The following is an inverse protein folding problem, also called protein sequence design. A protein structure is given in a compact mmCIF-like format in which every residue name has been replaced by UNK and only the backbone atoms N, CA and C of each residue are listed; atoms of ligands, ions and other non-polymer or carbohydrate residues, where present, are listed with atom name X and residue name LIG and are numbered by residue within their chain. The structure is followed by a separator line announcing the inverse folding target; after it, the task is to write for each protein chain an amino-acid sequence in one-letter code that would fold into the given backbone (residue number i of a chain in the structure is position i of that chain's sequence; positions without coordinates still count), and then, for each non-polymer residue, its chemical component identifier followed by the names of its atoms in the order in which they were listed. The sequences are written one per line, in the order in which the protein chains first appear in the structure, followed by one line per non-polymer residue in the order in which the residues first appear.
data_IF_176046141077
#
_entry.id   IF_176046141077
#
_cell.length_a   1.000
_cell.length_b   1.000
_cell.length_c   1.000
_cell.angle_alpha   90.00
_cell.angle_beta   90.00
_cell.angle_gamma   90.00
#
_symmetry.space_group_name_H-M   'P 1'
#
loop_
_entity.id
_entity.type
_entity.pdbx_description
1 polymer ?
#
# COMPACT_ATOMS: atom_id res chain seq x y z
N UNK A 1 -26.96 13.68 -11.52
CA UNK A 1 -25.78 13.36 -12.20
C UNK A 1 -25.24 12.40 -11.17
N UNK A 2 -24.88 11.28 -11.28
CA UNK A 2 -24.79 10.37 -9.86
C UNK A 2 -23.56 9.52 -10.30
N UNK A 3 -22.89 9.55 -9.08
CA UNK A 3 -21.24 8.86 -8.76
C UNK A 3 -21.52 7.73 -8.94
N UNK A 4 -22.38 7.04 -9.79
CA UNK A 4 -22.27 5.40 -9.97
C UNK A 4 -21.24 4.63 -11.47
N UNK A 5 -20.92 5.55 -12.11
CA UNK A 5 -19.95 4.94 -13.64
C UNK A 5 -18.84 4.62 -13.25
N UNK A 6 -18.09 4.49 -12.35
CA UNK A 6 -16.60 4.40 -12.56
C UNK A 6 -15.84 3.02 -11.13
N UNK A 7 -16.50 2.12 -11.41
CA UNK A 7 -16.16 0.99 -10.04
C UNK A 7 -15.41 -0.31 -11.16
N UNK A 8 -14.34 -0.06 -12.11
CA UNK A 8 -13.61 -1.22 -12.23
C UNK A 8 -12.52 -0.43 -13.09
N UNK A 9 -12.12 0.30 -12.53
CA UNK A 9 -10.88 0.76 -12.85
C UNK A 9 -9.85 1.82 -11.38
N UNK A 10 -9.62 1.02 -10.44
CA UNK A 10 -9.14 2.12 -8.80
C UNK A 10 -8.57 0.77 -8.60
N UNK A 11 -6.98 1.18 -8.70
CA UNK A 11 -5.67 0.82 -8.10
C UNK A 11 -5.09 -0.08 -9.35
N UNK A 12 -3.81 -0.24 -9.66
CA UNK A 12 -2.95 -1.00 -10.00
C UNK A 12 -1.88 -0.37 -9.32
N UNK A 13 -1.00 -0.54 -8.39
CA UNK A 13 0.58 -0.21 -7.93
C UNK A 13 1.04 -0.81 -7.74
N UNK A 14 2.58 -1.18 -8.88
CA UNK A 14 3.89 -1.71 -8.42
C UNK A 14 4.49 -1.46 -7.14
N UNK A 15 4.46 -3.00 -6.67
CA UNK A 15 5.49 -2.94 -5.38
C UNK A 15 6.74 -2.79 -6.18
N UNK A 16 7.83 -1.59 -5.39
CA UNK A 16 8.79 -1.54 -6.06
C UNK A 16 10.37 -2.01 -4.48
N UNK A 17 11.52 -2.35 -4.67
CA UNK A 17 12.21 -3.40 -4.59
C UNK A 17 13.09 -1.94 -3.38
N UNK A 18 13.74 -2.41 -2.24
CA UNK A 18 14.78 -2.25 -1.75
C UNK A 18 16.15 -3.23 -2.49
N UNK A 19 17.14 -2.54 -2.70
CA UNK A 19 18.39 -2.95 -2.70
C UNK A 19 19.14 -3.50 -2.01
N UNK A 20 19.65 -5.27 -2.10
CA UNK A 20 20.25 -5.70 -1.37
C UNK A 20 22.00 -5.46 -1.65
N UNK A 21 22.85 -4.35 -1.56
CA UNK A 21 23.94 -4.06 -2.18
C UNK A 21 24.84 -5.61 -1.58
N UNK A 22 24.78 -6.25 -2.28
CA UNK A 22 26.14 -7.17 -2.27
C UNK A 22 27.47 -6.99 -3.64
N UNK A 23 28.82 -6.34 -3.13
CA UNK A 23 29.35 -6.05 -3.27
C UNK A 23 30.09 -6.75 -5.20
N UNK A 24 29.65 -7.88 -5.42
CA UNK A 24 29.91 -8.59 -6.42
C UNK A 24 29.73 -8.96 -7.07
N UNK A 25 29.16 -8.03 -8.30
CA UNK A 25 28.77 -8.15 -10.07
C UNK A 25 28.94 -7.15 -10.11
N UNK A 26 30.51 -7.41 -10.98
CA UNK A 26 30.61 -5.87 -12.06
C UNK A 26 30.15 -6.48 -13.62
N UNK A 27 28.94 -5.38 -13.86
CA UNK A 27 28.45 -5.68 -15.38
C UNK A 27 29.38 -5.05 -16.49
N UNK A 28 29.74 -6.00 -17.67
CA UNK A 28 30.51 -5.44 -18.78
C UNK A 28 29.96 -4.00 -19.36
N UNK A 29 31.21 -3.43 -19.82
CA UNK A 29 31.16 -2.24 -20.26
C UNK A 29 30.79 -2.02 -21.97
N UNK A 30 29.50 -1.17 -22.05
CA UNK A 30 29.41 -1.08 -23.83
C UNK A 30 29.04 0.60 -23.56
N UNK A 31 29.45 1.39 -23.92
CA UNK A 31 28.86 2.43 -23.42
C UNK A 31 28.43 3.25 -24.88
N UNK A 32 27.36 4.39 -24.27
CA UNK A 32 26.92 5.46 -24.95
C UNK A 32 26.66 6.71 -24.05
N UNK A 33 26.88 7.71 -23.68
CA UNK A 33 26.56 8.68 -23.14
C UNK A 33 26.30 8.83 -21.76
N UNK A 34 27.55 9.61 -20.92
CA UNK A 34 27.26 9.95 -19.86
C UNK A 34 25.65 9.87 -18.83
N UNK A 35 26.33 9.55 -17.91
CA UNK A 35 25.69 9.53 -16.47
C UNK A 35 25.56 10.87 -16.13
N UNK A 36 24.48 11.92 -17.12
CA UNK A 36 24.33 12.86 -15.97
C UNK A 36 23.91 12.44 -14.88
N UNK A 37 24.00 12.75 -13.63
CA UNK A 37 23.56 12.73 -12.54
C UNK A 37 22.10 13.60 -12.29
N UNK A 38 21.15 13.16 -12.23
CA UNK A 38 19.67 14.06 -12.14
C UNK A 38 19.67 14.72 -11.03
N UNK A 39 19.56 16.54 -11.52
CA UNK A 39 19.67 17.38 -10.76
C UNK A 39 18.69 17.15 -9.73
N UNK A 40 18.54 17.48 -8.24
CA UNK A 40 17.61 17.83 -7.77
C UNK A 40 17.54 18.55 -6.82
N UNK A 41 16.89 19.60 -6.99
CA UNK A 41 17.15 21.06 -6.33
C UNK A 41 16.76 20.94 -4.64
N UNK A 42 15.70 19.89 -4.52
CA UNK A 42 14.64 20.19 -3.58
C UNK A 42 15.45 18.95 -2.47
N UNK A 43 16.01 18.08 -2.95
CA UNK A 43 16.62 16.93 -2.04
C UNK A 43 17.78 17.58 -1.84
N UNK A 44 18.88 18.63 -2.61
CA UNK A 44 20.23 19.21 -2.38
C UNK A 44 20.09 19.98 -0.97
N UNK A 45 18.39 20.77 -1.58
CA UNK A 45 18.66 22.20 0.15
C UNK A 45 17.86 21.09 1.01
N UNK A 46 17.54 19.99 1.28
CA UNK A 46 16.93 19.66 2.19
C UNK A 46 18.17 18.82 2.98
N UNK A 47 18.86 17.99 2.20
CA UNK A 47 19.91 17.61 3.11
C UNK A 47 21.20 18.19 3.42
N UNK A 48 21.26 19.66 2.62
CA UNK A 48 22.10 20.61 3.72
C UNK A 48 21.41 20.77 4.85
N UNK A 49 20.29 20.98 4.89
CA UNK A 49 19.56 21.63 5.97
C UNK A 49 19.34 20.26 7.18
N UNK A 50 19.43 19.64 7.05
CA UNK A 50 19.47 18.22 7.85
C UNK A 50 20.83 17.68 8.19
N UNK A 51 21.46 17.81 7.90
CA UNK A 51 23.09 17.11 8.02
C UNK A 51 23.65 17.46 9.49
N UNK A 52 23.33 17.75 10.44
CA UNK A 52 23.11 17.76 11.12
C UNK A 52 22.48 17.54 12.37
N UNK A 53 20.98 17.25 12.07
CA UNK A 53 20.13 17.17 12.92
C UNK A 53 19.50 15.39 12.85
N UNK A 54 19.87 14.95 11.65
CA UNK A 54 19.95 13.48 12.22
C UNK A 54 20.83 12.54 12.26
N UNK A 55 20.55 11.41 13.37
CA UNK A 55 20.98 10.17 14.01
C UNK A 55 21.46 9.52 12.78
N UNK A 56 22.51 8.40 13.18
CA UNK A 56 22.82 7.54 11.92
C UNK A 56 22.05 7.31 11.51
N UNK A 57 21.15 5.86 11.99
CA UNK A 57 20.04 5.57 11.76
C UNK A 57 18.92 6.42 10.65
N UNK A 58 18.51 7.43 11.02
CA UNK A 58 17.95 8.35 10.17
C UNK A 58 18.27 8.74 9.19
N UNK A 59 19.69 9.87 8.97
CA UNK A 59 20.57 9.26 7.80
C UNK A 59 20.66 8.60 6.67
N UNK A 60 20.93 7.13 7.08
CA UNK A 60 20.65 6.00 6.04
C UNK A 60 19.37 5.94 5.59
N UNK A 61 18.18 6.20 6.16
CA UNK A 61 16.50 6.19 5.50
C UNK A 61 16.96 7.61 4.80
N UNK A 62 17.17 8.44 5.16
CA UNK A 62 17.08 9.28 4.44
C UNK A 62 18.05 9.50 3.36
N UNK A 63 19.09 9.23 3.28
CA UNK A 63 19.97 8.98 2.04
C UNK A 63 19.36 7.78 1.02
N UNK A 64 18.51 6.86 1.31
CA UNK A 64 18.08 6.05 0.14
C UNK A 64 16.50 6.38 0.19
N UNK A 65 15.56 6.64 1.18
CA UNK A 65 14.51 6.66 1.10
C UNK A 65 14.15 8.39 0.74
N UNK A 66 14.56 8.80 0.98
CA UNK A 66 14.32 10.42 0.99
C UNK A 66 14.46 10.57 -0.05
N UNK A 67 16.02 9.81 -0.90
CA UNK A 67 15.88 10.07 -2.17
C UNK A 67 15.37 10.02 -3.43
N UNK A 68 15.36 8.68 -2.79
CA UNK A 68 14.15 8.15 -4.15
C UNK A 68 12.54 8.49 -3.34
N UNK A 69 12.30 8.79 -2.85
CA UNK A 69 11.22 10.24 -2.90
C UNK A 69 11.25 11.51 -3.24
N UNK A 70 12.66 12.24 -3.42
CA UNK A 70 13.02 13.30 -4.77
C UNK A 70 12.54 12.76 -5.53
N UNK A 71 13.28 11.84 -5.98
CA UNK A 71 13.19 11.29 -7.56
C UNK A 71 11.34 11.22 -7.82
N UNK A 72 10.62 10.79 -7.61
CA UNK A 72 9.04 10.55 -7.45
C UNK A 72 9.09 11.95 -7.31
N UNK A 73 8.71 12.33 -6.07
CA UNK A 73 8.05 14.05 -5.87
C UNK A 73 8.37 14.59 -7.35
N UNK A 74 9.15 14.90 -7.85
CA UNK A 74 10.23 15.92 -9.42
C UNK A 74 9.74 14.78 -10.44
N UNK A 75 9.85 13.91 -10.73
CA UNK A 75 9.07 12.99 -11.79
C UNK A 75 7.08 12.89 -11.56
N UNK A 76 6.74 12.92 -10.59
CA UNK A 76 5.51 13.96 -10.31
C UNK A 76 4.84 14.96 -10.62
N UNK A 77 5.90 15.86 -11.15
CA UNK A 77 5.75 17.16 -11.23
C UNK A 77 5.01 17.96 -9.97
N UNK A 78 5.45 18.06 -8.54
CA UNK A 78 5.26 18.62 -7.66
C UNK A 78 5.99 19.90 -7.57
N UNK A 79 5.38 20.96 -7.09
CA UNK A 79 6.23 22.18 -7.28
C UNK A 79 7.30 22.47 -6.37
N UNK A 80 8.67 22.56 -6.88
CA UNK A 80 9.91 22.92 -5.19
C UNK A 80 9.25 23.31 -4.14
N UNK A 81 8.51 24.20 -3.53
CA UNK A 81 7.53 24.32 -2.71
C UNK A 81 6.87 23.18 -2.00
N UNK A 82 6.21 22.05 -3.02
CA UNK A 82 5.85 21.15 -2.07
C UNK A 82 7.05 19.97 -1.96
N UNK A 83 7.96 19.72 -2.84
CA UNK A 83 8.98 18.74 -2.94
C UNK A 83 9.67 19.13 -1.24
N UNK A 84 10.44 20.39 -1.23
CA UNK A 84 10.77 20.52 0.09
C UNK A 84 10.12 20.24 1.44
N UNK A 85 9.11 20.80 2.00
CA UNK A 85 7.30 20.43 2.29
C UNK A 85 7.69 19.04 2.78
N UNK A 86 7.56 18.28 1.92
CA UNK A 86 7.27 16.88 1.81
C UNK A 86 8.26 16.18 2.15
N UNK A 87 9.85 16.38 1.83
CA UNK A 87 11.03 16.05 2.35
C UNK A 87 11.44 16.34 3.27
N UNK A 88 11.05 17.66 4.32
CA UNK A 88 11.66 18.12 5.38
C UNK A 88 10.71 17.21 6.53
N UNK A 89 9.21 17.00 6.11
CA UNK A 89 8.36 16.28 6.84
C UNK A 89 9.12 14.35 6.80
N UNK A 90 9.52 14.23 5.77
CA UNK A 90 10.68 12.77 5.98
C UNK A 90 11.28 12.60 6.68
N UNK A 91 12.15 13.91 6.07
CA UNK A 91 13.64 13.72 6.56
C UNK A 91 13.50 13.72 8.29
N UNK A 92 12.51 15.15 8.85
CA UNK A 92 12.96 15.43 10.21
C UNK A 92 11.78 14.73 10.97
N UNK A 93 10.90 14.71 10.81
CA UNK A 93 9.46 14.06 11.61
C UNK A 93 9.72 12.06 11.35
N UNK A 94 9.44 11.89 10.20
CA UNK A 94 9.80 9.96 9.66
C UNK A 94 10.82 9.31 9.52
N UNK A 95 11.90 9.48 9.56
CA UNK A 95 13.04 8.77 9.33
C UNK A 95 13.64 8.49 10.73
N UNK A 96 13.45 8.89 11.63
CA UNK A 96 13.89 8.84 12.82
C UNK A 96 12.89 7.76 13.57
N UNK A 97 12.24 7.63 12.95
CA UNK A 97 11.27 6.33 13.51
C UNK A 97 10.97 5.05 12.67
N UNK A 98 12.16 4.87 11.53
CA UNK A 98 12.17 3.68 10.66
C UNK A 98 12.94 2.73 11.32
N UNK A 99 13.59 2.89 12.98
CA UNK A 99 14.24 2.23 13.76
C UNK A 99 15.80 2.32 13.54
N UNK A 100 16.59 0.87 13.81
CA UNK A 100 17.77 0.67 13.45
C UNK A 100 18.11 -0.19 12.35
N UNK A 101 18.99 0.30 11.60
CA UNK A 101 19.54 -0.15 10.53
C UNK A 101 20.50 -1.65 10.28
N UNK A 102 20.93 -2.46 9.04
CA UNK A 102 20.76 -3.33 9.47
C UNK A 102 22.41 -3.03 9.08
N UNK A 103 22.96 -3.21 10.35
CA UNK A 103 24.56 -3.14 11.10
C UNK A 103 25.06 -4.75 11.22
N UNK A 104 26.43 -5.65 10.72
CA UNK A 104 26.45 -6.33 10.95
C UNK A 104 26.54 -6.77 12.46
N UNK A 105 25.86 -7.87 12.98
CA UNK A 105 25.48 -7.99 14.76
C UNK A 105 24.38 -7.56 14.97
N UNK A 106 23.28 -6.79 14.91
CA UNK A 106 22.16 -6.59 14.74
C UNK A 106 21.53 -7.08 14.37
N UNK A 107 20.02 -7.62 14.69
CA UNK A 107 18.95 -8.19 14.81
C UNK A 107 18.13 -7.34 14.36
N UNK A 108 17.47 -6.66 13.39
CA UNK A 108 16.54 -5.64 13.31
C UNK A 108 15.27 -6.37 13.20
N UNK A 109 14.26 -5.34 13.75
CA UNK A 109 12.71 -5.46 13.12
C UNK A 109 12.28 -6.13 12.16
N UNK A 110 11.66 -7.37 11.95
CA UNK A 110 11.40 -7.63 10.69
C UNK A 110 9.65 -7.20 10.55
N UNK A 111 9.82 -6.22 10.38
CA UNK A 111 8.45 -5.39 9.73
C UNK A 111 7.92 -6.41 8.64
N UNK A 112 6.43 -6.24 8.37
CA UNK A 112 5.42 -7.22 7.52
C UNK A 112 4.99 -6.38 6.67
N UNK A 113 5.53 -5.27 6.52
CA UNK A 113 5.23 -3.51 5.69
C UNK A 113 5.34 -4.41 4.07
N UNK A 114 6.69 -5.37 3.92
CA UNK A 114 7.20 -5.10 2.83
C UNK A 114 8.02 -6.86 2.96
N UNK A 115 7.83 -7.44 1.94
CA UNK A 115 8.59 -8.80 1.73
C UNK A 115 10.16 -8.77 1.81
N UNK A 116 10.95 -7.45 1.72
CA UNK A 116 12.39 -7.44 2.41
C UNK A 116 12.17 -7.04 3.62
N UNK A 117 11.77 -7.02 4.50
CA UNK A 117 10.98 -6.64 5.81
C UNK A 117 11.49 -5.30 6.30
N UNK A 118 11.27 -4.32 5.59
CA UNK A 118 11.57 -2.91 5.40
C UNK A 118 10.31 -2.27 6.14
N UNK A 119 10.84 -0.87 7.15
CA UNK A 119 9.29 -0.62 7.61
C UNK A 119 9.30 0.50 6.69
N UNK A 120 9.29 0.40 5.54
CA UNK A 120 8.88 1.79 4.64
C UNK A 120 8.68 1.71 3.20
N UNK A 121 7.26 1.66 2.67
CA UNK A 121 7.05 1.78 0.74
C UNK A 121 6.46 3.11 0.15
N UNK A 122 7.01 3.09 -0.82
CA UNK A 122 6.74 4.60 -1.39
C UNK A 122 5.88 4.27 -2.45
N UNK A 123 4.53 4.50 -3.03
CA UNK A 123 3.91 4.58 -3.38
C UNK A 123 3.37 5.62 -4.54
N UNK A 124 3.15 5.24 -5.91
CA UNK A 124 2.36 6.19 -6.59
C UNK A 124 1.22 6.27 -7.12
N UNK A 125 0.63 6.63 -7.13
CA UNK A 125 -0.93 7.00 -7.17
C UNK A 125 -1.05 7.18 -8.71
N UNK A 126 -1.58 6.89 -9.65
CA UNK A 126 -1.31 7.41 -11.01
C UNK A 126 -3.19 7.60 -11.19
N UNK A 127 -3.53 8.57 -10.51
CA UNK A 127 -5.41 8.76 -10.13
C UNK A 127 -6.16 8.41 -11.75
N UNK A 128 -7.01 7.88 -11.71
CA UNK A 128 -7.84 8.28 -13.00
C UNK A 128 -9.21 9.15 -13.18
N UNK A 129 -8.84 10.64 -12.63
CA UNK A 129 -9.52 11.87 -12.61
C UNK A 129 -8.71 12.76 -13.59
N UNK A 130 -9.25 13.88 -13.72
CA UNK A 130 -8.46 15.18 -14.10
C UNK A 130 -7.14 15.30 -13.08
N UNK A 131 -6.60 14.38 -11.99
CA UNK A 131 -5.98 14.87 -10.79
C UNK A 131 -4.75 14.50 -11.44
N UNK A 132 -3.20 15.64 -10.51
CA UNK A 132 -1.72 15.03 -11.10
C UNK A 132 -2.04 13.56 -10.04
N UNK A 133 -1.58 12.90 -10.80
CA UNK A 133 -0.75 11.31 -9.64
C UNK A 133 0.08 11.85 -8.60
N UNK A 134 -0.26 11.33 -7.16
CA UNK A 134 0.43 11.59 -5.84
C UNK A 134 1.03 10.76 -5.07
N UNK A 135 1.87 10.84 -4.76
CA UNK A 135 2.71 10.42 -4.56
C UNK A 135 2.08 9.93 -2.76
N UNK A 136 2.69 8.58 -2.32
CA UNK A 136 2.26 8.51 -1.32
C UNK A 136 3.23 7.60 -0.17
N UNK A 137 3.21 7.36 0.69
CA UNK A 137 3.99 6.68 1.97
C UNK A 137 3.69 5.87 3.19
N UNK A 138 3.79 5.08 3.25
CA UNK A 138 3.75 3.69 4.51
C UNK A 138 4.97 3.46 5.16
N UNK A 139 4.32 3.21 6.73
CA UNK A 139 5.59 3.25 7.48
C UNK A 139 5.18 2.33 8.73
N UNK A 140 5.89 1.15 9.01
CA UNK A 140 6.06 0.92 10.26
C UNK A 140 6.83 1.71 11.57
N UNK A 141 6.07 2.54 12.23
CA UNK A 141 6.92 2.84 13.12
C UNK A 141 7.47 2.02 13.93
N UNK A 142 8.88 1.80 14.36
CA UNK A 142 10.47 1.16 14.78
C UNK A 142 10.78 1.99 16.24
N UNK A 143 10.69 1.25 16.98
CA UNK A 143 11.56 1.58 18.16
C UNK A 143 13.66 1.13 18.26
N UNK A 144 14.03 1.79 19.10
CA UNK A 144 15.14 1.36 18.75
C UNK A 144 15.45 -0.39 19.54
N UNK A 145 14.85 -0.43 20.03
CA UNK A 145 14.69 -1.73 21.32
C UNK A 145 13.70 -2.94 20.49
N UNK A 146 13.52 -2.11 19.31
CA UNK A 146 12.58 -3.20 18.71
C UNK A 146 12.76 -4.93 18.32
N UNK A 147 12.39 -5.91 18.31
CA UNK A 147 12.32 -7.18 18.66
C UNK A 147 13.82 -7.62 19.66
N UNK A 148 14.55 -6.69 20.18
CA UNK A 148 15.43 -7.12 21.69
C UNK A 148 14.25 -7.52 22.78
N UNK A 149 14.86 -8.19 23.38
CA UNK A 149 14.61 -9.13 25.24
C UNK A 149 13.96 -7.68 25.84
N UNK A 150 14.09 -6.44 25.40
CA UNK A 150 13.33 -5.13 25.88
C UNK A 150 12.45 -4.63 25.25
N UNK A 151 12.20 -4.97 24.13
CA UNK A 151 10.98 -4.76 23.32
C UNK A 151 11.19 -5.81 22.88
N UNK A 152 10.57 -6.77 22.78
CA UNK A 152 10.12 -8.44 21.81
C UNK A 152 9.22 -7.44 20.88
N UNK A 153 7.86 -6.81 21.08
CA UNK A 153 7.02 -6.90 20.15
C UNK A 153 6.52 -5.45 19.75
N UNK A 154 7.67 -4.50 19.42
CA UNK A 154 7.44 -2.89 19.23
C UNK A 154 6.81 -2.58 19.55
N UNK A 155 6.43 -2.60 20.65
CA UNK A 155 5.00 -2.11 21.66
C UNK A 155 4.93 -1.04 21.88
N UNK A 156 6.41 0.13 21.87
CA UNK A 156 6.15 1.31 22.23
C UNK A 156 6.61 2.41 21.23
N UNK A 157 7.14 2.00 20.22
CA UNK A 157 7.37 2.97 19.05
C UNK A 157 5.95 3.36 18.41
N UNK A 158 4.81 2.64 18.47
CA UNK A 158 3.43 2.76 17.94
C UNK A 158 3.13 4.21 18.62
N UNK A 159 3.10 4.06 19.97
CA UNK A 159 2.17 4.95 20.83
C UNK A 159 2.70 5.70 20.86
N UNK A 160 4.12 6.14 20.80
CA UNK A 160 4.45 7.21 20.73
C UNK A 160 5.19 8.31 19.96
N UNK A 161 4.78 7.24 18.78
CA UNK A 161 4.74 8.07 16.89
C UNK A 161 3.44 8.59 17.20
N UNK A 162 2.01 7.73 17.62
CA UNK A 162 0.74 8.52 17.75
C UNK A 162 1.09 10.25 18.07
N UNK A 163 1.26 10.08 19.82
CA UNK A 163 1.81 11.51 20.07
C UNK A 163 2.81 12.58 19.86
N UNK A 164 3.94 11.99 19.29
CA UNK A 164 4.41 12.86 17.90
C UNK A 164 3.46 13.49 16.86
N UNK A 165 3.07 12.65 16.25
CA UNK A 165 2.27 12.90 14.99
C UNK A 165 1.26 14.05 15.63
N UNK A 166 0.34 13.76 16.64
CA UNK A 166 -0.42 14.77 17.03
C UNK A 166 0.30 16.21 17.44
N UNK A 167 1.42 15.93 17.73
CA UNK A 167 2.20 17.02 18.38
C UNK A 167 1.97 18.34 17.50
N UNK A 168 2.71 17.38 16.18
CA UNK A 168 4.00 18.46 15.04
C UNK A 168 2.04 18.37 13.90
N UNK A 169 1.24 17.73 13.88
CA UNK A 169 0.15 17.97 12.87
C UNK A 169 -1.13 17.24 13.57
N UNK A 170 -2.10 18.28 14.08
CA UNK A 170 -3.25 17.98 14.93
C UNK A 170 -4.37 17.99 14.10
N UNK A 171 -4.49 17.96 13.20
CA UNK A 171 -5.40 18.08 11.90
C UNK A 171 -6.18 16.45 11.91
N UNK A 172 -5.62 15.33 12.70
CA UNK A 172 -6.29 14.10 12.67
C UNK A 172 -7.58 13.71 13.62
N UNK A 173 -8.36 13.18 12.82
CA UNK A 173 -9.93 12.64 13.82
C UNK A 173 -9.28 11.25 13.96
N UNK A 174 -9.04 11.38 15.63
CA UNK A 174 -8.41 10.34 16.30
C UNK A 174 -9.33 9.11 16.52
N UNK A 175 -11.33 9.74 16.14
CA UNK A 175 -12.39 8.94 17.43
C UNK A 175 -12.17 7.04 17.01
N UNK A 176 -11.84 6.62 15.11
CA UNK A 176 -11.71 5.42 15.01
C UNK A 176 -10.68 4.91 15.44
N UNK A 177 -9.27 5.84 15.31
CA UNK A 177 -8.47 5.40 15.76
C UNK A 177 -7.97 4.54 16.89
N UNK A 178 -8.51 5.29 18.40
CA UNK A 178 -8.86 4.82 19.42
C UNK A 178 -9.93 3.81 19.33
N UNK A 179 -10.65 3.64 18.90
CA UNK A 179 -11.66 2.33 18.96
C UNK A 179 -11.16 1.17 18.71
N UNK A 180 -10.67 0.96 17.25
CA UNK A 180 -9.58 0.01 16.71
C UNK A 180 -8.81 -0.41 17.09
N UNK A 181 -7.59 0.30 17.90
CA UNK A 181 -7.11 0.34 18.39
C UNK A 181 -6.73 0.21 19.76
N UNK A 182 -7.95 0.52 20.76
CA UNK A 182 -8.45 -0.31 22.14
C UNK A 182 -8.86 -1.68 21.64
N UNK A 183 -9.78 -1.79 20.68
CA UNK A 183 -10.69 -3.20 20.86
C UNK A 183 -9.26 -4.65 20.43
N UNK A 184 -8.52 -4.00 19.49
CA UNK A 184 -7.35 -5.18 18.79
C UNK A 184 -6.41 -5.34 20.41
N UNK A 185 -6.02 -4.44 20.86
CA UNK A 185 -4.46 -3.98 21.49
C UNK A 185 -5.43 -4.73 23.13
N UNK A 186 -6.06 -4.14 23.81
CA UNK A 186 -6.98 -3.86 24.95
C UNK A 186 -6.76 -5.73 25.43
N UNK A 187 -5.90 -6.04 26.68
CA UNK A 187 -6.13 -6.89 27.83
C UNK A 187 -5.56 -8.25 26.80
N UNK A 188 -4.63 -8.04 25.65
CA UNK A 188 -4.27 -9.05 24.63
C UNK A 188 -2.81 -9.01 25.27
N UNK A 189 -2.36 -10.52 25.72
CA UNK A 189 -1.05 -11.01 25.55
C UNK A 189 -0.69 -11.09 24.34
N UNK A 190 0.87 -11.24 24.45
CA UNK A 190 1.45 -11.45 22.67
C UNK A 190 2.87 -12.41 22.97
N UNK A 191 1.89 -13.47 22.10
CA UNK A 191 2.92 -14.91 22.24
C UNK A 191 4.17 -14.03 21.37
N UNK A 192 5.66 -14.69 21.81
CA UNK A 192 6.52 -14.32 21.40
C UNK A 192 6.91 -15.07 19.97
N UNK A 193 6.19 -16.50 19.56
CA UNK A 193 6.70 -17.66 19.12
C UNK A 193 5.72 -17.67 17.31
N UNK A 194 4.90 -17.02 17.07
CA UNK A 194 3.96 -17.05 15.80
C UNK A 194 4.15 -15.75 15.04
N UNK A 195 4.71 -16.33 13.84
CA UNK A 195 4.97 -15.26 12.80
C UNK A 195 5.18 -14.14 12.77
N UNK A 196 4.93 -13.14 11.78
CA UNK A 196 5.57 -11.76 11.87
C UNK A 196 4.43 -10.63 12.91
N UNK A 197 5.39 -9.87 13.33
CA UNK A 197 5.02 -9.20 14.98
C UNK A 197 4.59 -7.75 15.03
N UNK A 198 4.16 -7.41 13.42
CA UNK A 198 3.98 -5.97 13.00
C UNK A 198 2.64 -5.92 13.72
N UNK A 199 1.71 -5.07 13.52
CA UNK A 199 0.66 -4.68 14.60
C UNK A 199 0.19 -3.29 13.87
N UNK A 200 0.86 -2.41 13.88
CA UNK A 200 0.13 -1.33 13.35
C UNK A 200 0.98 -0.54 12.01
N UNK A 201 0.34 -0.55 11.27
CA UNK A 201 1.14 0.70 10.30
C UNK A 201 0.41 2.07 9.88
N UNK A 202 0.80 2.74 9.46
CA UNK A 202 1.09 4.18 8.87
C UNK A 202 1.14 4.07 7.66
N UNK A 203 0.17 5.42 7.10
CA UNK A 203 0.80 5.36 5.43
C UNK A 203 0.23 6.91 5.02
N UNK A 204 0.72 7.89 4.48
CA UNK A 204 0.43 9.09 4.31
C UNK A 204 0.09 9.69 2.81
N UNK A 205 -1.07 10.02 2.66
CA UNK A 205 -1.39 10.60 1.14
C UNK A 205 -0.40 11.95 1.27
N UNK A 206 0.98 12.09 0.42
CA UNK A 206 1.79 13.17 0.35
C UNK A 206 1.38 14.92 -0.59
N UNK A 207 0.40 15.56 -0.08
CA UNK A 207 0.21 16.67 -0.19
C UNK A 207 0.78 17.77 0.47
N UNK A 208 1.08 18.91 0.11
CA UNK A 208 1.77 20.02 0.68
C UNK A 208 1.04 20.75 1.88
N UNK A 209 -0.38 20.66 1.39
CA UNK A 209 -0.87 21.79 2.62
C UNK A 209 -2.01 20.16 3.71
N UNK A 210 -2.01 18.95 3.09
CA UNK A 210 -3.21 18.34 3.61
C UNK A 210 -2.24 16.84 4.18
N UNK A 211 -1.46 15.98 5.46
CA UNK A 211 -1.30 14.89 5.52
C UNK A 211 -2.56 14.24 5.52
N UNK A 212 -3.03 13.56 4.84
CA UNK A 212 -4.06 12.79 4.76
C UNK A 212 -3.34 11.16 5.10
N UNK A 213 -4.26 11.50 6.65
CA UNK A 213 -3.43 9.90 7.49
C UNK A 213 -4.21 8.90 7.16
N UNK A 214 -3.91 7.38 6.85
CA UNK A 214 -4.51 6.44 7.01
C UNK A 214 -3.78 5.52 8.32
N UNK A 215 -4.72 4.70 8.59
CA UNK A 215 -3.82 3.47 10.00
C UNK A 215 -4.09 2.06 9.43
N UNK A 216 -3.40 1.23 9.63
CA UNK A 216 -3.94 -0.47 9.36
C UNK A 216 -3.76 -1.33 10.51
N UNK A 217 -4.75 -1.94 10.76
CA UNK A 217 -4.16 -2.61 12.00
C UNK A 217 -4.38 -4.05 12.22
N UNK A 218 -3.39 -5.07 12.31
CA UNK A 218 -3.78 -6.40 11.87
C UNK A 218 -4.23 -6.89 13.51
N UNK A 219 -5.33 -7.80 13.71
CA UNK A 219 -6.11 -7.97 14.37
C UNK A 219 -5.31 -9.61 15.15
N UNK A 220 -4.71 -10.20 14.25
CA UNK A 220 -4.18 -11.12 15.18
C UNK A 220 -3.57 -11.85 16.53
N UNK A 221 -3.42 -10.90 17.32
CA UNK A 221 -2.83 -11.25 19.01
C UNK A 221 -4.49 -11.36 19.10
N UNK A 222 -5.44 -10.43 19.39
CA UNK A 222 -6.83 -10.37 19.54
C UNK A 222 -7.14 -11.60 19.35
N UNK A 223 -7.34 -12.33 17.92
CA UNK A 223 -7.93 -13.38 17.33
C UNK A 223 -7.30 -14.43 17.89
N UNK A 224 -6.12 -14.67 18.29
CA UNK A 224 -5.52 -15.90 19.03
C UNK A 224 -5.68 -15.79 20.02
N UNK A 225 -6.19 -14.85 20.92
CA UNK A 225 -6.53 -15.08 22.50
C UNK A 225 -7.64 -15.75 22.50
N UNK A 226 -8.64 -15.05 21.48
CA UNK A 226 -10.21 -15.27 21.35
C UNK A 226 -10.35 -16.67 21.19
N UNK A 227 -9.37 -17.44 20.04
CA UNK A 227 -9.50 -18.36 19.35
C UNK A 227 -10.33 -18.12 18.22
N UNK A 228 -10.69 -17.00 17.67
CA UNK A 228 -11.82 -16.37 16.72
C UNK A 228 -10.54 -16.00 15.15
N UNK A 229 -10.99 -16.25 14.17
CA UNK A 229 -10.33 -15.53 12.61
C UNK A 229 -10.21 -14.01 12.81
N UNK A 230 -9.29 -13.75 12.58
CA UNK A 230 -9.18 -11.93 12.00
C UNK A 230 -10.43 -11.18 11.30
N UNK A 231 -11.13 -12.25 10.78
CA UNK A 231 -12.01 -11.42 10.06
C UNK A 231 -13.36 -11.40 10.91
N UNK A 232 -13.45 -12.19 11.96
CA UNK A 232 -14.23 -12.17 13.25
C UNK A 232 -14.19 -11.04 13.69
N UNK A 233 -13.00 -11.30 14.12
CA UNK A 233 -12.30 -9.78 14.73
C UNK A 233 -12.76 -8.48 14.47
N UNK A 234 -12.06 -8.75 13.15
CA UNK A 234 -12.41 -7.41 12.32
C UNK A 234 -14.17 -6.68 12.47
N UNK A 235 -14.81 -7.69 11.91
CA UNK A 235 -16.20 -7.23 12.12
C UNK A 235 -17.10 -7.18 13.28
N UNK A 236 -16.49 -7.63 14.27
CA UNK A 236 -16.79 -7.57 15.69
C UNK A 236 -16.83 -6.31 16.22
N UNK A 237 -15.49 -5.69 16.09
CA UNK A 237 -14.67 -4.21 16.03
C UNK A 237 -15.94 -3.57 15.08
N UNK A 238 -15.64 -3.60 13.57
CA UNK A 238 -16.77 -2.75 13.18
C UNK A 238 -17.78 -2.79 13.73
N UNK A 239 -19.12 -3.74 14.19
CA UNK A 239 -19.74 -3.69 14.43
C UNK A 239 -20.14 -2.60 15.60
N UNK A 240 -19.36 -3.46 16.89
CA UNK A 240 -19.43 -2.14 18.08
C UNK A 240 -18.67 -0.52 17.42
N UNK A 241 -18.22 -0.33 16.81
CA UNK A 241 -17.72 0.96 16.09
C UNK A 241 -19.05 2.33 16.51
N UNK A 242 -18.41 3.23 17.05
CA UNK A 242 -18.96 4.44 17.48
C UNK A 242 -20.10 4.30 15.95
N UNK A 243 -21.47 5.55 16.47
CA UNK A 243 -22.31 5.50 15.12
C UNK A 243 -22.59 4.17 14.43
N UNK A 244 -21.85 3.26 14.17
CA UNK A 244 -22.24 1.93 13.40
C UNK A 244 -23.94 1.22 14.04
N UNK A 245 -24.72 0.82 13.02
CA UNK A 245 -25.59 -0.12 13.58
C UNK A 245 -25.74 -1.02 12.25
N UNK A 246 -27.02 -1.61 12.34
CA UNK A 246 -27.30 -2.74 11.65
C UNK A 246 -27.64 -2.34 10.11
N UNK A 247 -28.25 -1.00 9.91
CA UNK A 247 -28.69 -0.56 8.64
C UNK A 247 -27.69 0.01 7.87
N UNK A 248 -26.36 0.36 8.42
CA UNK A 248 -25.68 0.71 8.33
C UNK A 248 -24.30 -0.18 7.85
N UNK A 249 -24.42 -1.36 7.93
CA UNK A 249 -23.07 -2.44 7.54
C UNK A 249 -23.43 -3.29 6.15
N UNK A 250 -24.51 -2.86 5.78
CA UNK A 250 -24.79 -3.89 4.59
C UNK A 250 -23.94 -4.16 3.65
N UNK A 251 -22.69 -3.62 3.54
CA UNK A 251 -21.51 -3.90 2.78
C UNK A 251 -20.39 -4.73 3.37
N UNK A 252 -20.82 -4.98 4.69
CA UNK A 252 -20.25 -5.43 5.94
C UNK A 252 -20.41 -7.06 5.74
N UNK A 253 -21.97 -6.89 5.83
CA UNK A 253 -22.80 -8.67 5.86
C UNK A 253 -22.32 -9.11 4.21
N UNK A 254 -22.44 -8.43 3.16
CA UNK A 254 -22.31 -8.89 2.09
C UNK A 254 -20.88 -9.52 2.23
N UNK A 255 -19.46 -8.72 2.49
CA UNK A 255 -18.69 -9.17 2.20
C UNK A 255 -18.31 -10.70 3.47
N UNK A 256 -19.18 -10.90 4.41
CA UNK A 256 -19.40 -11.37 5.56
C UNK A 256 -20.04 -12.77 4.79
N UNK A 257 -20.71 -12.45 4.11
CA UNK A 257 -21.58 -13.90 3.41
C UNK A 257 -21.07 -14.35 2.28
N UNK A 258 -20.15 -14.04 1.58
CA UNK A 258 -18.93 -14.00 0.61
C UNK A 258 -17.77 -14.99 1.12
N UNK A 259 -17.28 -14.56 2.44
CA UNK A 259 -16.23 -14.94 3.16
C UNK A 259 -16.99 -16.28 3.64
N UNK A 260 -18.19 -16.49 4.24
CA UNK A 260 -18.31 -17.26 4.96
C UNK A 260 -18.87 -18.79 3.75
N UNK A 261 -18.92 -18.23 2.27
CA UNK A 261 -18.62 -19.35 1.22
C UNK A 261 -17.66 -19.86 0.68
N UNK A 262 -16.35 -19.24 1.13
CA UNK A 262 -14.87 -19.40 0.53
C UNK A 262 -14.90 -21.16 1.59
N UNK A 263 -15.49 -22.10 2.17
CA UNK A 263 -14.85 -22.97 2.64
C UNK A 263 -13.89 -23.87 2.22
N UNK A 264 -13.80 -23.96 0.69
CA UNK A 264 -12.85 -24.75 0.31
C UNK A 264 -11.49 -24.15 -0.28
N UNK A 265 -11.41 -22.70 0.18
CA UNK A 265 -10.14 -22.09 -0.14
C UNK A 265 -10.60 -20.30 0.82
N UNK A 266 -10.13 -21.18 2.08
CA UNK A 266 -10.78 -19.61 3.16
C UNK A 266 -9.74 -18.68 2.67
N UNK A 267 -10.38 -17.54 2.79
CA UNK A 267 -9.37 -16.06 2.62
C UNK A 267 -8.74 -15.76 3.83
N UNK A 268 -7.39 -15.07 3.32
CA UNK A 268 -6.37 -15.05 4.49
C UNK A 268 -6.92 -13.35 5.04
N UNK A 269 -7.44 -13.22 6.10
CA UNK A 269 -7.84 -11.81 6.81
C UNK A 269 -6.70 -11.20 6.83
N UNK A 270 -5.83 -10.15 6.72
CA UNK A 270 -4.96 -9.43 7.17
C UNK A 270 -4.73 -8.59 7.91
N UNK A 271 -5.69 -7.29 7.47
CA UNK A 271 -5.53 -6.13 8.34
C UNK A 271 -6.65 -5.55 7.98
N UNK A 272 -7.36 -4.31 8.91
CA UNK A 272 -8.43 -3.12 8.49
C UNK A 272 -7.93 -2.31 8.54
N UNK A 273 -7.75 -1.25 7.43
CA UNK A 273 -7.27 -0.37 7.25
C UNK A 273 -7.96 1.36 7.73
N UNK A 274 -8.34 2.09 8.43
CA UNK A 274 -9.08 3.38 8.09
C UNK A 274 -8.43 4.70 7.82
N UNK A 275 -9.23 5.48 7.27
CA UNK A 275 -8.99 7.07 6.88
C UNK A 275 -9.20 7.77 8.21
N UNK A 276 -7.61 8.89 8.64
CA UNK A 276 -8.02 9.01 9.91
C UNK A 276 -8.65 10.95 9.89
N UNK A 277 -9.92 10.60 9.32
CA UNK A 277 -11.11 11.41 9.66
C UNK A 277 -12.43 11.34 9.82
N UNK A 278 -13.04 12.36 10.03
CA UNK A 278 -14.63 11.71 10.63
C UNK A 278 -15.00 10.70 9.94
N UNK A 279 -15.48 10.21 11.37
CA UNK A 279 -15.92 9.11 11.02
C UNK A 279 -17.47 8.73 9.50
N UNK A 280 -17.99 9.48 9.73
CA UNK A 280 -18.78 9.51 8.49
C UNK A 280 -18.33 9.46 7.49
N UNK A 281 -16.96 10.14 7.12
CA UNK A 281 -16.30 10.57 5.71
C UNK A 281 -15.33 9.47 5.56
N UNK A 282 -14.90 8.59 6.75
CA UNK A 282 -13.71 7.51 6.56
C UNK A 282 -14.27 6.03 6.09
N UNK A 283 -12.86 5.61 5.60
CA UNK A 283 -13.73 4.14 4.71
C UNK A 283 -12.78 3.22 5.35
N UNK A 284 -13.55 1.94 5.92
CA UNK A 284 -13.28 0.86 6.44
C UNK A 284 -12.65 0.05 5.08
N UNK A 285 -11.27 -0.54 4.99
CA UNK A 285 -10.85 -1.36 4.49
C UNK A 285 -10.05 -2.64 5.23
N UNK A 286 -11.21 -3.72 4.35
CA UNK A 286 -10.85 -5.27 4.93
C UNK A 286 -9.39 -5.56 3.80
N UNK A 287 -8.54 -5.88 4.05
CA UNK A 287 -7.25 -6.53 3.57
C UNK A 287 -7.42 -7.85 3.84
N UNK A 288 -7.53 -8.53 2.46
CA UNK A 288 -7.57 -9.89 2.50
C UNK A 288 -6.74 -10.74 1.59
N UNK A 289 -6.35 -11.58 1.33
CA UNK A 289 -5.44 -12.56 0.68
C UNK A 289 -5.95 -13.88 0.01
N UNK A 290 -5.88 -14.26 -1.48
CA UNK A 290 -6.30 -15.41 -1.66
C UNK A 290 -5.54 -16.39 -2.41
N UNK A 291 -5.17 -17.21 -1.94
CA UNK A 291 -3.76 -18.24 -2.43
C UNK A 291 -4.46 -18.81 -4.04
N UNK A 292 -5.58 -18.75 -3.99
CA UNK A 292 -5.80 -18.86 -5.56
C UNK A 292 -5.54 -18.13 -6.99
N UNK A 293 -4.56 -18.47 -7.66
CA UNK A 293 -4.05 -17.36 -8.49
C UNK A 293 -4.58 -17.20 -10.11
N UNK A 294 -5.53 -18.08 -10.00
CA UNK A 294 -6.00 -17.97 -11.35
C UNK A 294 -7.03 -16.60 -11.84
N UNK A 295 -7.24 -16.19 -13.02
CA UNK A 295 -7.55 -15.44 -13.50
C UNK A 295 -9.07 -15.44 -12.75
N UNK A 296 -9.50 -17.03 -13.37
CA UNK A 296 -11.10 -16.99 -13.39
C UNK A 296 -11.40 -16.53 -11.27
N UNK A 297 -10.62 -17.17 -10.41
CA UNK A 297 -10.50 -16.59 -8.92
C UNK A 297 -10.51 -15.33 -8.84
N UNK A 298 -10.07 -14.48 -9.55
CA UNK A 298 -9.75 -12.96 -9.91
C UNK A 298 -10.96 -12.45 -10.18
N UNK A 299 -11.46 -12.94 -11.30
CA UNK A 299 -13.20 -12.24 -11.69
C UNK A 299 -13.69 -12.53 -10.24
N UNK A 300 -14.07 -13.94 -9.99
CA UNK A 300 -15.01 -14.61 -8.97
C UNK A 300 -14.71 -13.40 -7.41
N UNK A 301 -13.68 -13.26 -7.01
CA UNK A 301 -13.26 -12.41 -6.05
C UNK A 301 -13.37 -10.77 -6.37
N UNK A 302 -13.37 -10.25 -7.36
CA UNK A 302 -13.60 -9.03 -7.88
C UNK A 302 -15.24 -8.47 -8.31
N UNK A 303 -15.66 -9.52 -8.50
CA UNK A 303 -17.45 -9.40 -8.34
C UNK A 303 -18.39 -10.07 -7.26
N UNK A 304 -17.44 -10.53 -5.84
CA UNK A 304 -17.70 -11.03 -5.11
C UNK A 304 -18.54 -11.99 -5.13
N UNK A 305 -18.42 -13.36 -6.47
CA UNK A 305 -19.20 -14.37 -6.87
C UNK A 305 -20.44 -13.86 -7.31
N UNK A 306 -20.67 -12.50 -8.27
CA UNK A 306 -21.21 -11.65 -9.21
C UNK A 306 -22.14 -11.05 -8.22
N UNK A 307 -22.11 -11.07 -6.64
CA UNK A 307 -22.67 -10.07 -5.90
C UNK A 307 -23.23 -8.82 -6.35
N UNK A 308 -21.64 -8.31 -7.09
CA UNK A 308 -21.81 -6.95 -6.96
C UNK A 308 -22.18 -6.38 -8.73
N UNK A 309 -23.04 -7.61 -9.17
CA UNK A 309 -23.38 -7.59 -11.07
C UNK A 309 -25.12 -7.62 -10.93
N UNK A 310 -25.23 -5.83 -11.33
CA UNK A 310 -26.66 -5.95 -11.46
C UNK A 310 -26.85 -4.73 -12.90
N UNK A 311 -27.93 -4.59 -13.21
CA UNK A 311 -28.48 -4.47 -14.53
C UNK A 311 -27.42 -2.63 -14.97
N UNK A 312 -27.16 -1.88 -13.73
CA UNK A 312 -26.60 -0.95 -13.88
C UNK A 312 -24.65 -0.64 -13.43
N UNK A 313 -24.10 -2.03 -13.10
CA UNK A 313 -22.94 -2.55 -13.17
C UNK A 313 -22.63 -3.07 -13.86
N UNK A 314 -23.24 -4.30 -15.12
CA UNK A 314 -22.78 -5.07 -15.49
C UNK A 314 -21.81 -5.18 -16.49
N UNK A 315 -22.36 -3.63 -17.23
CA UNK A 315 -21.30 -3.17 -18.47
C UNK A 315 -19.80 -2.95 -17.43
N UNK A 316 -19.61 -2.10 -16.80
CA UNK A 316 -18.79 -1.46 -16.14
C UNK A 316 -17.81 -2.61 -15.90
N UNK A 317 -18.53 -3.69 -15.07
CA UNK A 317 -18.06 -5.07 -14.56
C UNK A 317 -17.09 -5.55 -15.88
N UNK A 318 -17.81 -5.93 -16.64
CA UNK A 318 -16.93 -6.14 -17.61
C UNK A 318 -16.40 -5.50 -18.68
N UNK A 319 -16.34 -4.10 -18.63
CA UNK A 319 -15.18 -3.45 -19.42
C UNK A 319 -13.82 -3.35 -18.72
N UNK A 320 -13.80 -3.25 -16.78
CA UNK A 320 -12.85 -3.08 -16.28
C UNK A 320 -12.06 -4.37 -16.20
N UNK A 321 -12.86 -5.95 -16.09
CA UNK A 321 -12.47 -7.19 -15.56
C UNK A 321 -11.59 -7.49 -17.12
N UNK A 322 -12.22 -7.26 -18.25
CA UNK A 322 -11.44 -7.21 -19.58
C UNK A 322 -10.01 -6.31 -19.44
N UNK A 323 -10.20 -5.06 -18.93
CA UNK A 323 -9.42 -4.42 -18.66
C UNK A 323 -7.85 -4.73 -17.51
N UNK A 324 -8.23 -5.60 -16.27
CA UNK A 324 -7.60 -6.30 -15.34
C UNK A 324 -6.94 -7.11 -16.71
N UNK A 325 -7.61 -7.73 -17.33
CA UNK A 325 -6.93 -9.43 -17.81
C UNK A 325 -6.20 -8.76 -19.10
N UNK A 326 -6.30 -8.09 -19.61
CA UNK A 326 -5.18 -7.23 -20.90
C UNK A 326 -3.79 -7.04 -19.66
N UNK A 327 -4.08 -6.18 -18.55
CA UNK A 327 -3.04 -5.98 -17.73
C UNK A 327 -2.55 -7.23 -17.26
N UNK A 328 -2.85 -8.12 -16.64
CA UNK A 328 -2.87 -9.38 -16.01
C UNK A 328 -1.94 -10.29 -17.13
N UNK A 329 -2.35 -10.46 -17.87
CA UNK A 329 -1.28 -10.53 -19.17
C UNK A 329 -0.12 -10.16 -19.40
N UNK A 330 -0.19 -9.17 -19.41
CA UNK A 330 0.94 -8.43 -20.02
C UNK A 330 1.89 -8.06 -18.59
N UNK A 331 1.79 -8.07 -17.51
CA UNK A 331 2.57 -8.63 -16.43
C UNK A 331 3.28 -9.57 -15.97
N UNK A 332 1.87 -10.70 -16.16
CA UNK A 332 2.74 -12.26 -16.04
C UNK A 332 2.71 -13.08 -17.06
N UNK A 333 2.85 -12.87 -18.21
CA UNK A 333 3.25 -13.06 -19.31
C UNK A 333 2.06 -14.35 -19.86
N UNK A 334 0.83 -13.93 -20.09
CA UNK A 334 -0.49 -15.12 -19.75
C UNK A 334 -1.23 -15.02 -21.26
N UNK A 335 -0.51 -14.17 -22.11
CA UNK A 335 -1.38 -13.97 -22.91
C UNK A 335 -1.61 -15.56 -23.92
N UNK A 336 -3.23 -15.32 -24.41
CA UNK A 336 -3.65 -16.76 -24.25
C UNK A 336 -3.77 -18.01 -23.42
N UNK A 337 -2.94 -17.93 -22.01
CA UNK A 337 -3.93 -18.88 -20.75
C UNK A 337 -5.17 -18.71 -20.47
N UNK A 338 -5.45 -20.23 -20.50
CA UNK A 338 -6.61 -20.27 -20.09
C UNK A 338 -7.49 -19.05 -18.32
N UNK A 339 -8.18 -18.95 -18.44
CA UNK A 339 -8.65 -17.99 -17.15
C UNK A 339 -8.12 -19.11 -15.49
N UNK A 340 -9.02 -20.14 -15.84
CA UNK A 340 -8.59 -21.58 -14.71
C UNK A 340 -7.05 -21.60 -14.36
N UNK A 341 -6.26 -21.57 -15.10
CA UNK A 341 -4.83 -21.75 -15.16
C UNK A 341 -4.48 -20.55 -14.11
N UNK A 342 -3.69 -21.63 -13.11
CA UNK A 342 -2.75 -20.29 -11.84
C UNK A 342 -1.59 -20.25 -12.28
N UNK A 343 -1.19 -18.76 -11.83
CA UNK A 343 0.08 -18.55 -11.76
C UNK A 343 1.21 -19.72 -11.10
N UNK A 344 2.36 -19.80 -11.68
CA UNK A 344 3.31 -20.46 -11.36
C UNK A 344 3.74 -20.66 -9.23
N UNK A 345 3.38 -21.51 -8.93
CA UNK A 345 3.39 -22.15 -7.45
C UNK A 345 4.41 -21.02 -6.65
N UNK A 346 4.33 -20.39 -5.43
CA UNK A 346 4.79 -20.08 -4.33
C UNK A 346 4.82 -19.96 -3.14
N UNK A 347 6.03 -20.67 -2.74
CA UNK A 347 5.91 -20.97 -0.75
C UNK A 347 5.99 -19.85 -0.20
N UNK A 348 5.98 -18.70 -0.56
CA UNK A 348 6.35 -17.02 0.36
C UNK A 348 5.42 -17.03 1.18
N UNK A 349 5.48 -16.42 2.35
CA UNK A 349 4.57 -16.09 3.50
C UNK A 349 3.20 -15.48 2.84
N UNK A 350 3.79 -14.16 2.31
CA UNK A 350 2.95 -13.53 1.35
C UNK A 350 2.34 -13.14 -0.25
N UNK A 351 3.02 -15.18 -0.94
CA UNK A 351 2.52 -15.53 -2.16
C UNK A 351 1.05 -15.25 -2.34
N UNK A 352 0.26 -15.45 -3.27
CA UNK A 352 -0.94 -15.05 -3.62
C UNK A 352 -1.81 -13.94 -3.99
N UNK A 353 -2.57 -13.76 -4.34
CA UNK A 353 -3.43 -12.43 -4.68
C UNK A 353 -3.95 -11.69 -3.60
N UNK A 354 -3.38 -10.64 -3.08
CA UNK A 354 -3.50 -9.94 -2.18
C UNK A 354 -5.51 -8.39 -2.96
N UNK A 355 -5.87 -8.65 -2.15
CA UNK A 355 -7.21 -7.64 -1.82
C UNK A 355 -7.46 -6.77 -0.98
N UNK A 356 -8.58 -5.78 -1.35
CA UNK A 356 -8.97 -5.14 -0.37
C UNK A 356 -10.76 -4.70 -0.75
N UNK A 357 -11.37 -4.78 0.52
CA UNK A 357 -13.02 -4.21 0.16
C UNK A 357 -12.87 -3.42 1.03
N UNK A 358 -13.43 -1.86 0.43
CA UNK A 358 -13.82 -1.04 0.75
C UNK A 358 -15.27 0.02 0.70
N UNK A 359 -15.83 0.46 1.99
CA UNK A 359 -16.84 1.07 1.98
C UNK A 359 -17.16 1.60 3.47
N UNK A 360 -17.91 2.68 3.29
CA UNK A 360 -18.45 3.59 3.95
C UNK A 360 -19.32 3.47 5.57
N UNK A 361 -19.41 3.55 6.46
CA UNK A 361 -20.81 3.44 7.35
C UNK A 361 -22.13 3.98 5.96
N UNK A 362 -22.95 3.03 6.35
CA UNK A 362 -24.20 3.79 5.19
C UNK A 362 -24.12 3.06 3.85
N UNK A 363 -22.69 2.43 3.50
CA UNK A 363 -22.30 1.68 1.80
C UNK A 363 -23.51 0.69 2.46
N UNK A 364 -23.91 0.50 0.55
CA UNK A 364 -25.03 -0.64 0.39
C UNK A 364 -24.00 -1.80 -0.03
N UNK A 365 -22.79 -1.48 -1.24
CA UNK A 365 -21.99 -2.19 -1.82
C UNK A 365 -21.00 -1.79 -1.62
N UNK A 366 -19.97 -3.34 -1.53
CA UNK A 366 -18.16 -2.77 -0.98
C UNK A 366 -18.02 -2.82 -2.57
N UNK A 367 -16.50 -2.11 -2.50
CA UNK A 367 -15.81 -1.64 -3.66
C UNK A 367 -14.88 -2.84 -3.59
N UNK A 368 -14.22 -3.60 -4.53
CA UNK A 368 -12.89 -4.92 -4.47
C UNK A 368 -12.19 -3.94 -5.22
N UNK A 369 -10.84 -4.18 -4.25
CA UNK A 369 -9.72 -3.50 -5.21
C UNK A 369 -8.84 -5.07 -5.19
N UNK A 370 -7.80 -5.03 -6.26
CA UNK A 370 -6.64 -6.02 -6.40
C UNK A 370 -5.06 -5.30 -6.30
N UNK A 371 -4.11 -6.00 -5.68
CA UNK A 371 -2.63 -6.10 -5.88
C UNK A 371 -2.38 -7.07 -6.68
N UNK A 372 -1.77 -6.71 -8.20
CA UNK A 372 -0.87 -7.78 -8.72
C UNK A 372 0.61 -7.97 -8.06
N UNK A 373 0.71 -9.40 -7.26
CA UNK A 373 1.83 -9.31 -6.72
C UNK A 373 3.17 -9.84 -8.17
N UNK A 374 3.71 -8.78 -8.50
CA UNK A 374 4.64 -8.76 -9.23
C UNK A 374 5.81 -9.02 -8.56
N UNK A 375 6.51 -9.04 -7.73
CA UNK A 375 7.37 -9.81 -6.86
C UNK A 375 7.28 -11.55 -6.89
N UNK A 376 6.26 -11.80 -6.96
CA UNK A 376 6.31 -13.37 -6.60
C UNK A 376 6.02 -14.07 -7.96
N UNK A 377 5.81 -13.08 -8.65
CA UNK A 377 5.11 -13.69 -10.49
C UNK A 377 5.47 -13.60 -11.74
N UNK A 378 5.75 -12.17 -11.65
CA UNK A 378 6.86 -11.48 -12.69
C UNK A 378 7.87 -12.30 -12.62
N UNK A 379 8.54 -11.85 -13.82
CA UNK A 379 9.67 -12.48 -14.04
C UNK A 379 11.05 -11.74 -13.71
N UNK A 380 10.88 -10.10 -13.76
CA UNK A 380 11.67 -9.20 -13.16
C UNK A 380 10.99 -7.74 -13.70
N UNK A 381 11.46 -6.46 -12.67
CA UNK A 381 11.35 -5.43 -12.53
C UNK A 381 11.26 -4.55 -14.28
N UNK A 382 11.86 -5.22 -15.35
CA UNK A 382 11.81 -4.43 -16.44
C UNK A 382 11.16 -4.84 -17.52
N UNK A 383 10.33 -5.79 -17.08
CA UNK A 383 9.07 -6.74 -17.53
C UNK A 383 7.54 -5.99 -16.95
N UNK A 384 7.66 -5.38 -15.91
CA UNK A 384 6.88 -4.68 -14.60
C UNK A 384 6.50 -3.65 -15.77
N UNK A 385 8.05 -2.67 -15.20
CA UNK A 385 8.02 -1.38 -16.05
C UNK A 385 7.26 -1.22 -18.05
N UNK A 386 7.63 -2.18 -18.47
CA UNK A 386 7.48 -2.24 -20.07
C UNK A 386 5.73 -2.42 -20.02
N UNK A 387 5.00 -3.26 -18.96
CA UNK A 387 3.73 -3.90 -18.67
C UNK A 387 2.98 -2.48 -18.68
N UNK A 388 3.34 -2.52 -17.49
CA UNK A 388 2.71 -1.09 -16.66
C UNK A 388 2.81 0.22 -18.00
N UNK A 389 3.87 0.47 -18.52
CA UNK A 389 3.89 1.85 -19.37
C UNK A 389 3.27 1.78 -20.42
N UNK A 390 3.37 0.46 -20.69
CA UNK A 390 2.00 0.24 -22.23
C UNK A 390 0.90 0.16 -22.11
N UNK A 391 0.33 -0.09 -20.89
CA UNK A 391 -0.87 -0.76 -20.74
C UNK A 391 -1.63 1.62 -20.51
N UNK A 392 -0.58 2.11 -19.67
CA UNK A 392 -0.82 3.59 -19.44
C UNK A 392 -1.39 4.49 -21.30
N UNK A 393 -0.12 4.01 -21.60
CA UNK A 393 -0.30 4.51 -23.49
C UNK A 393 -1.67 4.02 -23.83
N UNK A 394 -1.86 2.80 -23.56
CA UNK A 394 -3.03 2.68 -24.05
C UNK A 394 -4.64 3.05 -24.24
N UNK A 395 -4.05 3.28 -22.59
CA UNK A 395 -5.71 4.00 -22.03
C UNK A 395 -5.84 5.46 -22.23
N UNK A 396 -4.61 6.14 -22.10
CA UNK A 396 -5.08 7.42 -22.76
C UNK A 396 -5.12 7.31 -24.37
N UNK A 397 -4.86 7.02 -25.28
CA UNK A 397 -5.11 6.62 -26.81
C UNK A 397 -6.73 6.37 -26.67
N UNK A 398 -6.92 5.77 -25.80
CA UNK A 398 -8.73 5.51 -25.32
C UNK A 398 -9.52 6.91 -25.16
N UNK A 399 -9.18 7.29 -24.51
CA UNK A 399 -9.60 8.73 -24.11
C UNK A 399 -9.69 9.87 -25.10
N UNK A 400 -9.37 10.07 -26.14
CA UNK A 400 -9.85 11.35 -27.14
C UNK A 400 -10.36 12.18 -26.62
N UNK A 401 -10.00 13.19 -26.06
CA UNK A 401 -11.08 14.56 -25.56
C UNK A 401 -9.93 14.82 -24.28
N UNK A 402 -8.73 14.30 -23.86
CA UNK A 402 -8.52 14.81 -22.40
C UNK A 402 -7.04 15.33 -22.41
N UNK A 403 -7.08 16.87 -22.31
CA UNK A 403 -5.78 17.61 -21.96
C UNK A 403 -4.65 17.18 -21.43
N UNK A 404 -5.15 16.51 -20.05
CA UNK A 404 -4.56 16.74 -18.63
C UNK A 404 -3.17 15.76 -18.69
N UNK A 405 -3.18 14.51 -19.40
CA UNK A 405 -2.62 13.53 -19.73
C UNK A 405 -1.55 13.32 -20.95
N UNK A 406 -2.18 14.06 -21.94
CA UNK A 406 -1.47 14.50 -23.02
C UNK A 406 -0.50 15.30 -22.82
N UNK A 407 -0.47 16.27 -21.96
CA UNK A 407 0.60 17.41 -21.42
C UNK A 407 1.79 16.91 -20.62
N UNK A 408 1.33 15.61 -19.82
CA UNK A 408 2.29 14.69 -19.18
C UNK A 408 2.68 13.45 -19.86
N UNK A 409 3.93 12.98 -20.13
CA UNK A 409 4.21 11.25 -20.69
C UNK A 409 4.60 11.07 -19.45
N UNK A 410 3.47 10.04 -18.46
CA UNK A 410 2.96 9.41 -17.34
C UNK A 410 3.39 8.46 -17.57
N UNK A 411 3.79 7.32 -19.04
CA UNK A 411 4.29 6.26 -18.79
C UNK A 411 5.80 6.38 -18.94
N UNK A 412 6.31 7.29 -19.77
CA UNK A 412 7.91 7.69 -19.51
C UNK A 412 8.11 8.62 -18.39
N UNK A 413 7.47 9.05 -17.43
CA UNK A 413 8.04 9.56 -16.11
C UNK A 413 7.66 8.29 -15.28
N UNK A 414 7.13 7.19 -15.24
CA UNK A 414 7.01 6.25 -14.35
C UNK A 414 8.38 5.75 -14.88
N UNK A 415 8.38 4.98 -16.22
CA UNK A 415 9.77 5.02 -16.68
C UNK A 415 11.37 5.24 -16.03
N UNK A 416 11.45 6.41 -16.32
CA UNK A 416 11.96 7.50 -15.86
C UNK A 416 12.64 7.52 -14.36
N UNK A 417 11.67 7.40 -14.40
CA UNK A 417 11.46 7.53 -12.07
C UNK A 417 11.98 6.07 -12.08
N UNK A 418 12.09 4.98 -12.39
CA UNK A 418 12.19 3.82 -11.92
C UNK A 418 13.62 3.20 -11.82
N UNK A 419 13.94 3.72 -13.66
CA UNK A 419 15.19 3.79 -14.01
C UNK A 419 16.45 4.59 -13.35
N UNK A 420 15.98 5.89 -12.71
CA UNK A 420 16.79 6.94 -11.65
C UNK A 420 16.85 6.37 -10.46
N UNK A 421 15.95 5.01 -9.89
CA UNK A 421 15.61 4.85 -8.71
C UNK A 421 16.54 3.02 -8.61
N UNK A 422 16.49 2.34 -9.57
CA UNK A 422 16.85 1.33 -9.59
C UNK A 422 18.86 0.83 -10.21
#
# INVERSE_FOLDING_TARGET
MSSALLTVWRSVMAKLKTISLDPLYALPSTGSSRDEVLYLPAWHRVDSDCQGALGSNGRFWWERHGYALAILLHKSSYSYSAQVTILEFFARFLAPWLGPVDERGVERWKSFMTDDHNPLELSWDWSTARKPPTIRLSLEPIGEHAGTAQDLCNMHASNDFVKALLGDYPGHNMEWFHHFNNFFNEGVEIPTDMGHASKIFWAFNLDANDLAGKVYFTPRYRAMASGKTNFQIISEAIEAAPTSSREKLSALYMFQEYVGQQKKSPLEVEALAIDLVDPSQSRLKIYFRSRQTSFQSVRDIMTLDGRLINEKTAKHAEKGLSNLRRLWDSIFDQQGVPDESPLPSSNHETAGILYYVDFHLGGQMPKVKIYLPVRHYAKNDWQVMQAVSSYMSSTLEGLHGTTYLEENDAPLAFCEAMSDIL
#
